data_IF_349276570493
#
_entry.id   IF_349276570493
#
_cell.length_a   1.000
_cell.length_b   1.000
_cell.length_c   1.000
_cell.angle_alpha   90.00
_cell.angle_beta   90.00
_cell.angle_gamma   90.00
#
_symmetry.space_group_name_H-M   'P 1'
#
loop_
_entity.id
_entity.type
_entity.pdbx_description
1 polymer ?
#
# COMPACT_ATOMS: atom_id res chain seq x y z
N UNK A 1 -10.50 -26.76 -17.86
CA UNK A 1 -9.96 -25.37 -17.58
C UNK A 1 -10.28 -24.87 -16.15
N UNK A 2 -9.38 -24.61 -15.55
CA UNK A 2 -9.64 -23.72 -14.31
C UNK A 2 -10.56 -22.76 -14.10
N UNK A 3 -11.48 -23.09 -13.78
CA UNK A 3 -12.46 -21.80 -13.28
C UNK A 3 -12.19 -21.05 -12.30
N UNK A 4 -11.68 -20.30 -12.36
CA UNK A 4 -11.32 -19.33 -11.42
C UNK A 4 -12.29 -18.42 -10.94
N UNK A 5 -13.14 -17.89 -9.98
CA UNK A 5 -14.31 -17.74 -9.49
C UNK A 5 -13.76 -16.50 -8.96
N UNK A 6 -14.20 -15.07 -9.67
CA UNK A 6 -13.33 -12.96 -9.11
C UNK A 6 -13.80 -13.32 -7.88
N UNK A 7 -13.83 -13.86 -6.73
CA UNK A 7 -14.05 -13.38 -5.64
C UNK A 7 -12.85 -12.91 -4.91
N UNK A 8 -12.40 -11.33 -5.09
CA UNK A 8 -11.27 -10.65 -4.52
C UNK A 8 -10.15 -10.95 -4.78
N UNK A 9 -9.04 -10.11 -5.47
CA UNK A 9 -7.54 -10.16 -5.66
C UNK A 9 -6.90 -9.96 -4.65
N UNK A 10 -6.29 -11.35 -3.90
CA UNK A 10 -5.17 -11.25 -2.72
C UNK A 10 -3.95 -11.44 -3.20
N UNK A 11 -2.77 -10.68 -2.27
CA UNK A 11 -1.61 -11.75 -2.14
C UNK A 11 -1.04 -10.94 -0.73
N UNK A 12 -0.01 -11.77 -0.47
CA UNK A 12 0.83 -11.42 0.69
C UNK A 12 2.57 -11.28 0.20
N UNK A 13 3.05 -11.09 1.10
CA UNK A 13 4.77 -10.65 1.28
C UNK A 13 4.62 -10.30 2.28
N UNK A 14 6.21 -10.55 2.71
CA UNK A 14 7.03 -10.15 3.89
C UNK A 14 8.53 -9.52 3.43
N UNK A 15 8.70 -8.42 4.59
CA UNK A 15 9.83 -7.67 4.29
C UNK A 15 10.31 -7.80 5.93
N UNK A 16 11.31 -8.09 5.96
CA UNK A 16 11.97 -8.14 7.35
C UNK A 16 11.00 -8.69 8.57
N UNK A 17 10.61 -8.16 9.78
CA UNK A 17 9.56 -8.40 10.74
C UNK A 17 8.31 -8.24 10.70
N UNK A 18 7.86 -7.98 9.16
CA UNK A 18 6.49 -7.68 9.07
C UNK A 18 5.77 -7.83 7.56
N UNK A 19 4.48 -8.53 7.57
CA UNK A 19 3.99 -8.89 6.67
C UNK A 19 3.13 -8.57 6.15
N UNK A 20 2.71 -7.95 4.85
CA UNK A 20 1.76 -7.63 4.46
C UNK A 20 0.96 -8.25 3.51
N UNK A 21 -0.67 -8.04 3.48
CA UNK A 21 -1.74 -8.65 2.93
C UNK A 21 -2.11 -7.25 2.27
N UNK A 22 -2.68 -7.52 0.70
CA UNK A 22 -3.44 -6.46 -0.12
C UNK A 22 -4.57 -7.08 -0.46
N UNK A 23 -5.80 -6.95 -0.66
CA UNK A 23 -6.86 -7.51 -0.77
C UNK A 23 -7.41 -6.23 -1.74
N UNK A 24 -8.03 -6.17 -3.03
CA UNK A 24 -8.61 -5.97 -3.91
C UNK A 24 -10.24 -6.17 -4.12
N UNK A 25 -11.10 -5.46 -4.39
CA UNK A 25 -12.71 -6.21 -4.16
C UNK A 25 -13.27 -4.96 -4.79
N UNK A 26 -14.25 -5.25 -5.86
CA UNK A 26 -15.63 -4.56 -6.55
C UNK A 26 -16.35 -4.43 -5.26
N UNK A 27 -16.98 -3.08 -4.62
CA UNK A 27 -17.87 -3.32 -3.96
C UNK A 27 -18.67 -2.50 -4.63
N UNK A 28 -20.43 -2.66 -5.01
CA UNK A 28 -21.01 -2.03 -5.55
C UNK A 28 -20.59 -1.04 -7.36
N UNK A 29 -19.73 -1.63 -7.86
CA UNK A 29 -19.17 -1.43 -9.62
C UNK A 29 -18.20 -0.22 -8.89
N UNK A 30 -17.40 -0.39 -7.72
CA UNK A 30 -16.67 0.46 -6.99
C UNK A 30 -14.99 -0.39 -6.33
N UNK A 31 -14.03 0.24 -6.95
CA UNK A 31 -12.54 -0.46 -6.62
C UNK A 31 -12.72 -0.31 -5.07
N UNK A 32 -11.94 -1.25 -3.98
CA UNK A 32 -11.95 -0.76 -2.71
C UNK A 32 -9.94 -2.08 -2.60
N UNK A 33 -9.47 -1.48 -1.85
CA UNK A 33 -7.89 -2.06 -1.86
C UNK A 33 -8.06 -1.87 -0.18
N UNK A 34 -7.74 -3.14 0.81
CA UNK A 34 -7.41 -2.86 1.66
C UNK A 34 -6.09 -3.66 1.66
N UNK A 35 -5.38 -2.62 2.65
CA UNK A 35 -3.91 -3.41 2.97
C UNK A 35 -3.54 -3.43 4.58
N UNK A 36 -3.23 -4.53 5.26
CA UNK A 36 -2.92 -5.20 6.54
C UNK A 36 -1.59 -5.30 6.51
N UNK A 37 -1.20 -4.64 7.27
CA UNK A 37 0.38 -5.11 8.12
C UNK A 37 0.17 -5.31 9.58
N UNK A 38 0.65 -6.68 9.43
CA UNK A 38 1.05 -7.34 10.74
C UNK A 38 2.66 -7.36 10.97
N UNK A 39 2.71 -7.25 12.06
CA UNK A 39 4.08 -7.35 12.98
C UNK A 39 3.97 -8.39 14.56
N UNK A 40 4.94 -8.17 15.10
CA UNK A 40 5.19 -8.72 16.88
C UNK A 40 4.10 -8.48 17.55
N UNK A 41 2.86 -9.01 17.48
CA UNK A 41 1.85 -8.81 18.16
C UNK A 41 0.79 -7.57 17.87
N UNK A 42 1.42 -6.92 16.77
CA UNK A 42 0.73 -5.47 16.43
C UNK A 42 -0.37 -6.04 15.27
N UNK A 43 -0.99 -5.76 14.49
CA UNK A 43 -1.84 -5.27 13.64
C UNK A 43 -2.36 -3.65 12.81
N UNK A 44 -2.34 -3.56 11.92
CA UNK A 44 -3.04 -2.36 11.39
C UNK A 44 -3.34 -2.54 10.14
N UNK A 45 -4.47 -1.79 9.49
CA UNK A 45 -4.51 -1.53 8.17
C UNK A 45 -5.16 -0.63 7.76
N UNK A 46 -5.38 0.03 6.36
CA UNK A 46 -5.82 1.32 5.75
C UNK A 46 -7.09 0.48 4.93
N UNK A 47 -7.91 1.21 4.69
CA UNK A 47 -8.64 0.68 3.12
C UNK A 47 -8.75 2.26 2.46
N UNK A 48 -8.23 2.02 1.20
CA UNK A 48 -8.39 2.88 0.25
C UNK A 48 -9.14 3.01 -1.15
N UNK A 49 -9.67 3.62 -1.51
CA UNK A 49 -10.39 3.61 -2.40
C UNK A 49 -9.99 3.49 -4.16
N UNK A 50 -10.54 3.54 -5.25
CA UNK A 50 -9.62 3.35 -6.31
C UNK A 50 -8.23 4.42 -6.54
N UNK A 51 -8.89 5.56 -6.94
CA UNK A 51 -7.97 6.93 -6.74
C UNK A 51 -7.34 6.87 -5.66
N UNK A 52 -7.43 6.34 -4.40
CA UNK A 52 -6.15 6.35 -3.41
C UNK A 52 -5.58 5.02 -3.33
N UNK A 53 -5.25 3.70 -4.01
CA UNK A 53 -4.60 2.92 -4.27
C UNK A 53 -4.19 3.44 -5.55
N UNK A 54 -4.19 4.12 -6.75
CA UNK A 54 -3.44 4.40 -7.59
C UNK A 54 -2.47 5.45 -7.21
N UNK A 55 -2.75 6.47 -6.30
CA UNK A 55 -1.73 7.53 -5.80
C UNK A 55 -0.64 6.84 -4.95
N UNK A 56 -1.01 5.81 -3.75
CA UNK A 56 -0.56 5.15 -3.12
C UNK A 56 0.90 4.37 -4.01
N UNK A 57 0.24 3.34 -5.09
CA UNK A 57 1.13 2.86 -6.00
C UNK A 57 2.34 3.92 -6.53
N UNK A 58 1.75 4.78 -7.52
CA UNK A 58 2.76 5.86 -7.80
C UNK A 58 3.79 6.60 -6.77
N UNK A 59 3.34 6.84 -5.79
CA UNK A 59 3.91 7.49 -4.48
C UNK A 59 5.21 6.40 -4.33
N UNK A 60 4.67 5.16 -4.24
CA UNK A 60 5.67 3.98 -3.63
C UNK A 60 6.79 3.95 -4.62
N UNK A 61 6.36 4.25 -6.23
CA UNK A 61 7.13 4.24 -6.98
C UNK A 61 8.15 4.55 -7.30
N UNK A 62 7.63 6.28 -6.90
CA UNK A 62 8.47 7.38 -7.07
C UNK A 62 9.35 7.27 -6.19
N UNK A 63 9.54 6.73 -5.00
CA UNK A 63 10.56 6.01 -3.66
C UNK A 63 11.28 5.13 -4.25
N UNK A 64 10.25 3.74 -5.01
CA UNK A 64 11.80 3.18 -5.71
C UNK A 64 13.11 3.39 -6.49
N UNK A 65 12.54 5.01 -7.48
CA UNK A 65 12.91 4.87 -8.57
C UNK A 65 14.30 5.68 -7.81
N UNK A 66 14.04 6.25 -6.90
CA UNK A 66 15.37 7.38 -6.33
C UNK A 66 15.48 8.89 -6.37
N UNK A 67 14.32 9.11 -6.90
CA UNK A 67 13.67 10.58 -6.73
C UNK A 67 14.31 10.99 -5.78
N UNK A 68 15.28 12.19 -5.60
CA UNK A 68 16.14 11.63 -4.57
C UNK A 68 15.92 13.44 -4.18
N UNK A 69 14.80 13.72 -4.01
CA UNK A 69 14.03 14.98 -3.40
C UNK A 69 13.75 14.14 -1.93
N UNK A 70 14.28 14.12 -1.01
CA UNK A 70 14.07 13.73 0.62
C UNK A 70 12.98 14.99 1.36
N UNK A 71 11.76 14.83 0.31
CA UNK A 71 10.42 15.64 0.50
C UNK A 71 9.22 15.47 -0.28
N UNK A 72 9.75 13.98 -1.46
CA UNK A 72 8.66 13.67 -1.91
C UNK A 72 7.17 13.12 -0.68
N UNK A 73 6.65 13.88 -0.39
CA UNK A 73 5.75 13.75 0.43
C UNK A 73 4.55 13.90 -0.48
N UNK A 74 3.29 12.59 -0.54
CA UNK A 74 2.05 12.74 -1.11
C UNK A 74 1.32 13.30 -0.12
N UNK A 75 0.53 13.47 -0.38
CA UNK A 75 -0.89 14.16 0.19
C UNK A 75 -2.31 14.08 -0.33
N UNK A 76 -3.25 12.98 0.00
CA UNK A 76 -4.56 13.18 -1.06
C UNK A 76 -5.72 13.24 -0.10
N UNK A 77 -6.58 13.37 -0.46
CA UNK A 77 -7.72 13.25 0.27
C UNK A 77 -8.84 11.92 -0.52
N UNK A 78 -9.82 11.19 0.26
CA UNK A 78 -10.54 10.46 -0.32
C UNK A 78 -11.95 10.59 0.72
N UNK A 79 -13.01 11.31 0.25
CA UNK A 79 -13.72 11.81 1.10
C UNK A 79 -13.35 13.08 2.36
N UNK A 80 -13.70 12.63 3.34
CA UNK A 80 -13.55 13.08 4.67
C UNK A 80 -12.46 12.89 5.60
N UNK A 81 -11.06 11.71 4.51
CA UNK A 81 -10.29 11.09 5.16
C UNK A 81 -9.12 11.58 4.97
N UNK A 82 -8.09 12.20 5.15
CA UNK A 82 -6.76 12.70 5.04
C UNK A 82 -5.36 11.60 5.12
N UNK A 83 -4.74 11.20 3.78
CA UNK A 83 -4.06 10.21 3.82
C UNK A 83 -2.84 11.25 3.07
N UNK A 84 -1.81 10.44 3.86
CA UNK A 84 0.11 10.89 3.67
C UNK A 84 0.56 9.95 3.39
N UNK A 85 1.49 9.97 2.42
CA UNK A 85 2.73 9.41 2.30
C UNK A 85 4.08 9.98 2.03
N UNK A 86 5.00 9.54 3.21
CA UNK A 86 6.15 10.00 3.69
C UNK A 86 7.28 8.78 3.73
N UNK A 87 8.52 9.42 3.14
CA UNK A 87 9.82 8.49 3.45
C UNK A 87 10.34 8.95 4.66
N UNK A 88 10.61 7.80 5.55
CA UNK A 88 11.57 8.41 6.72
C UNK A 88 12.10 7.88 7.00
N UNK A 89 13.82 7.92 8.13
CA UNK A 89 14.45 7.08 8.58
C UNK A 89 14.88 6.82 10.02
N UNK A 90 14.84 6.04 10.65
CA UNK A 90 15.27 5.78 11.82
C UNK A 90 16.42 5.13 11.87
N UNK A 91 17.48 4.54 13.39
CA UNK A 91 18.61 3.52 13.20
C UNK A 91 18.32 2.26 12.68
N UNK A 92 17.02 1.52 12.70
CA UNK A 92 16.87 0.47 11.90
C UNK A 92 16.75 0.69 10.30
N UNK A 93 16.87 1.80 9.51
CA UNK A 93 16.75 2.15 8.07
C UNK A 93 16.01 3.10 7.79
N UNK A 94 15.48 3.22 6.63
CA UNK A 94 14.21 3.78 5.81
C UNK A 94 13.30 2.80 5.65
N UNK A 95 12.02 4.09 6.09
CA UNK A 95 10.58 3.20 5.66
C UNK A 95 9.74 4.29 4.99
N UNK A 96 8.62 3.74 4.36
CA UNK A 96 7.40 4.58 3.82
C UNK A 96 6.85 4.53 5.03
N UNK A 97 6.22 5.98 5.61
CA UNK A 97 4.86 5.85 6.42
C UNK A 97 3.73 5.77 5.69
N UNK A 98 2.61 5.22 5.04
CA UNK A 98 1.28 5.25 4.95
C UNK A 98 0.49 5.84 5.97
N UNK A 99 -0.09 6.99 6.12
CA UNK A 99 -1.25 7.39 7.10
C UNK A 99 -2.15 7.95 6.56
N UNK A 100 -3.54 7.66 6.97
CA UNK A 100 -5.19 8.07 6.86
C UNK A 100 -4.98 9.14 8.26
N UNK A 101 -5.74 9.89 8.18
CA UNK A 101 -6.80 10.14 9.30
C UNK A 101 -8.11 10.57 9.06
N UNK A 102 -8.92 10.19 9.80
CA UNK A 102 -10.22 10.00 9.92
C UNK A 102 -11.05 11.36 10.03
N UNK A 103 -12.81 11.22 9.95
CA UNK A 103 -13.04 12.39 10.53
C UNK A 103 -13.11 12.22 11.97
N UNK A 104 -13.36 11.75 12.44
CA UNK A 104 -12.62 12.00 14.44
C UNK A 104 -11.06 12.05 14.59
N UNK A 105 -10.70 12.11 13.28
CA UNK A 105 -9.38 12.29 13.95
C UNK A 105 -7.85 11.36 14.01
N UNK A 106 -9.13 10.72 14.13
CA UNK A 106 -8.21 9.40 14.64
C UNK A 106 -6.62 8.47 13.39
N UNK A 107 -5.67 8.55 13.97
CA UNK A 107 -4.93 8.32 12.95
C UNK A 107 -4.14 6.71 12.73
N UNK A 108 -4.29 6.31 11.55
CA UNK A 108 -4.00 4.87 11.43
C UNK A 108 -2.61 4.88 10.48
N UNK A 109 -1.97 3.87 10.40
CA UNK A 109 -0.22 3.83 9.84
C UNK A 109 0.03 2.42 8.95
N UNK A 110 1.00 2.64 8.29
CA UNK A 110 1.50 1.32 7.10
C UNK A 110 2.89 1.94 7.53
N UNK A 111 3.48 1.09 7.56
CA UNK A 111 5.21 0.83 7.74
C UNK A 111 6.10 0.40 6.83
N UNK A 112 6.26 0.53 5.98
CA UNK A 112 6.59 -0.49 4.86
C UNK A 112 7.90 0.14 4.74
N UNK A 113 9.05 -0.96 5.51
CA UNK A 113 10.27 -0.97 5.96
C UNK A 113 10.72 -1.00 3.92
N UNK A 114 12.25 -0.10 3.82
CA UNK A 114 12.83 -0.12 2.28
C UNK A 114 13.10 -1.78 2.60
N UNK A 115 13.70 -2.63 3.49
CA UNK A 115 14.50 -3.67 3.85
C UNK A 115 15.56 -3.87 3.09
N UNK A 116 16.71 -4.99 3.74
CA UNK A 116 17.67 -5.24 3.49
C UNK A 116 18.12 -6.06 2.59
N UNK A 117 17.25 -6.55 1.67
CA UNK A 117 17.31 -7.92 1.07
C UNK A 117 17.45 -7.86 -0.36
N UNK A 118 17.46 -8.89 -1.06
CA UNK A 118 18.45 -9.23 -2.61
C UNK A 118 17.11 -7.73 -3.45
N UNK A 119 16.04 -7.71 -2.85
CA UNK A 119 14.86 -6.88 -3.58
C UNK A 119 14.27 -6.29 -2.57
N UNK A 120 14.44 -5.01 -2.50
CA UNK A 120 13.47 -3.78 -1.85
C UNK A 120 11.97 -4.09 -1.19
N UNK A 121 11.60 -3.93 -0.24
CA UNK A 121 10.86 -4.04 0.37
C UNK A 121 9.19 -2.95 -0.32
N UNK A 122 10.32 -1.67 -0.37
CA UNK A 122 8.94 -0.67 -1.46
C UNK A 122 9.01 -1.38 -3.01
N UNK A 123 9.92 -2.49 -3.10
CA UNK A 123 9.55 -2.46 -4.69
C UNK A 123 8.64 -3.92 -4.85
N UNK A 124 8.76 -4.68 -3.29
CA UNK A 124 7.70 -5.99 -3.47
C UNK A 124 6.17 -5.03 -3.48
N UNK A 125 6.18 -3.90 -2.61
CA UNK A 125 4.72 -3.52 -2.11
C UNK A 125 4.50 -2.66 -4.01
N UNK A 126 5.30 -2.19 -4.47
CA UNK A 126 4.71 -1.60 -5.83
C UNK A 126 4.32 -2.85 -7.02
N UNK A 127 5.27 -3.64 -6.81
CA UNK A 127 5.03 -5.01 -7.74
C UNK A 127 3.60 -5.76 -7.51
N UNK A 128 3.31 -5.57 -6.04
CA UNK A 128 2.36 -6.55 -5.57
C UNK A 128 0.99 -5.98 -6.31
N UNK A 129 1.00 -4.20 -5.46
CA UNK A 129 -0.33 -3.37 -6.10
C UNK A 129 -0.23 -3.37 -7.38
N UNK A 130 0.78 -3.35 -8.40
CA UNK A 130 0.63 -3.58 -9.90
C UNK A 130 0.19 -4.66 -10.33
N UNK A 131 0.19 -5.42 -9.81
CA UNK A 131 0.32 -7.00 -10.24
C UNK A 131 -1.37 -7.18 -9.61
N UNK A 132 -1.93 -6.43 -8.71
CA UNK A 132 -3.36 -6.93 -8.37
C UNK A 132 -4.61 -5.71 -9.45
N UNK A 133 -3.57 -4.49 -9.91
CA UNK A 133 -4.29 -3.86 -10.64
C UNK A 133 -4.64 -4.07 -11.93
N UNK A 134 -3.38 -5.11 -11.97
CA UNK A 134 -3.84 -5.88 -13.86
C UNK A 134 -4.28 -6.53 -13.78
N UNK A 135 -4.70 -7.50 -12.67
CA UNK A 135 -5.91 -8.40 -12.91
C UNK A 135 -7.47 -8.05 -13.29
N UNK A 136 -7.28 -6.69 -12.61
CA UNK A 136 -8.33 -5.69 -12.99
C UNK A 136 -8.91 -5.39 -14.50
N UNK A 137 -7.59 -4.71 -15.07
CA UNK A 137 -7.55 -4.36 -16.71
C UNK A 137 -7.75 -5.32 -17.58
N UNK A 138 -7.70 -6.81 -17.17
CA UNK A 138 -8.14 -7.41 -18.35
C UNK A 138 -9.34 -8.06 -18.65
N UNK A 139 -10.32 -7.30 -18.48
CA UNK A 139 -12.23 -7.26 -18.28
C UNK A 139 -12.18 -6.28 -19.17
N UNK A 140 -11.69 -5.28 -20.19
CA UNK A 140 -11.86 -4.53 -20.69
C UNK A 140 -11.95 -5.26 -22.41
#
# INVERSE_FOLDING_TARGET
MAQWSFEGSKCWFAVESKAFEISIEEVRGKLRGTIWERSKGLSSWIRFGEKGLSLLLEGVEAWCKGESNSKLLKVWNEGARKFRLECRSNVAGRFLLCSVRDVERKKFCLVSPEGNGLVGGWFLLAKKLRLLGLFHRSEE
#
